data_IF_995066612722
#
_entry.id   IF_995066612722
#
_cell.length_a   1.000
_cell.length_b   1.000
_cell.length_c   1.000
_cell.angle_alpha   90.00
_cell.angle_beta   90.00
_cell.angle_gamma   90.00
#
_symmetry.space_group_name_H-M   'P 1'
#
loop_
_entity.id
_entity.type
_entity.pdbx_description
1 polymer ?
#
# COMPACT_ATOMS: atom_id res chain seq x y z
N UNK A 1 -4.26 63.79 50.57
CA UNK A 1 -4.83 62.94 49.04
C UNK A 1 -4.85 61.67 49.58
N UNK A 2 -6.00 60.69 49.46
CA UNK A 2 -6.32 59.49 50.48
C UNK A 2 -5.62 58.43 49.32
N UNK A 3 -5.07 57.62 50.11
CA UNK A 3 -5.75 56.50 50.93
C UNK A 3 -6.37 55.45 49.97
N UNK A 4 -6.38 53.75 50.21
CA UNK A 4 -6.07 53.31 51.00
C UNK A 4 -5.82 51.52 50.46
N UNK A 5 -5.05 50.36 50.91
CA UNK A 5 -4.88 49.75 50.51
C UNK A 5 -5.80 48.55 51.55
N UNK A 6 -6.26 47.17 51.02
CA UNK A 6 -5.41 45.61 51.72
C UNK A 6 -6.67 45.29 51.21
N UNK A 7 -6.74 43.61 50.45
CA UNK A 7 -6.20 42.51 51.05
C UNK A 7 -7.43 42.01 52.08
N UNK A 8 -8.13 40.72 52.00
CA UNK A 8 -7.03 39.50 52.75
C UNK A 8 -8.64 37.94 51.73
N UNK A 9 -8.28 37.48 51.92
CA UNK A 9 -8.67 35.69 51.86
C UNK A 9 -10.28 35.22 51.58
N UNK A 10 -9.98 33.91 51.14
CA UNK A 10 -10.52 32.68 51.50
C UNK A 10 -11.55 32.24 51.95
N UNK A 11 -12.11 31.22 51.50
CA UNK A 11 -13.21 30.23 51.42
C UNK A 11 -14.14 30.01 53.00
N UNK A 12 -15.21 28.72 53.70
CA UNK A 12 -15.85 28.40 52.15
C UNK A 12 -17.26 28.02 52.66
N UNK A 13 -18.28 27.04 52.09
CA UNK A 13 -19.13 26.39 52.70
C UNK A 13 -20.00 25.96 51.68
N UNK A 14 -21.35 24.61 52.45
CA UNK A 14 -21.76 23.51 51.82
C UNK A 14 -23.29 23.23 51.83
N UNK A 15 -23.86 22.67 51.07
CA UNK A 15 -25.15 21.65 51.26
C UNK A 15 -26.11 22.98 50.18
N UNK A 16 -26.76 22.24 49.73
CA UNK A 16 -27.74 21.10 50.02
C UNK A 16 -28.62 21.07 48.60
N UNK A 17 -28.83 19.49 48.01
CA UNK A 17 -30.10 19.12 47.17
C UNK A 17 -31.71 19.62 47.65
N UNK A 18 -32.07 19.61 46.66
CA UNK A 18 -33.63 19.85 46.14
C UNK A 18 -33.84 19.33 44.90
N UNK A 19 -35.40 19.12 44.39
CA UNK A 19 -36.16 18.21 43.82
C UNK A 19 -36.45 18.67 42.50
N UNK A 20 -36.72 18.18 41.34
CA UNK A 20 -37.70 18.26 40.03
C UNK A 20 -39.20 19.02 40.34
N UNK A 21 -39.89 19.35 39.61
CA UNK A 21 -41.32 18.78 38.75
C UNK A 21 -41.34 18.54 36.88
N UNK A 22 -41.75 17.67 36.99
CA UNK A 22 -42.32 16.95 35.60
C UNK A 22 -43.64 17.72 34.96
N UNK A 23 -43.32 18.03 34.00
CA UNK A 23 -44.70 17.86 33.08
C UNK A 23 -43.92 17.93 31.36
N UNK A 24 -45.15 16.48 30.81
CA UNK A 24 -45.43 16.18 29.73
C UNK A 24 -45.75 16.81 29.13
N UNK A 25 -45.80 16.74 27.21
CA UNK A 25 -46.04 15.70 26.70
C UNK A 25 -45.34 15.89 25.26
N UNK A 26 -45.00 14.87 24.45
CA UNK A 26 -44.36 15.38 23.18
C UNK A 26 -44.07 14.53 21.82
N UNK A 27 -45.07 13.59 22.35
CA UNK A 27 -44.58 12.54 21.28
C UNK A 27 -44.73 13.10 19.68
N UNK A 28 -43.50 12.49 19.50
CA UNK A 28 -43.18 11.92 17.75
C UNK A 28 -42.79 10.49 17.94
N UNK A 29 -43.59 10.02 16.96
CA UNK A 29 -43.81 8.76 16.42
C UNK A 29 -42.57 8.54 15.65
N UNK A 30 -41.45 7.59 15.72
CA UNK A 30 -40.22 7.60 15.22
C UNK A 30 -40.82 6.33 14.29
N UNK A 31 -41.09 6.19 13.34
CA UNK A 31 -41.06 4.74 12.12
C UNK A 31 -40.21 3.50 12.34
N UNK A 32 -40.33 3.18 12.81
CA UNK A 32 -39.46 1.32 12.99
C UNK A 32 -39.55 1.18 11.56
N UNK A 33 -37.63 1.08 10.78
CA UNK A 33 -37.16 0.82 9.72
C UNK A 33 -35.77 0.85 9.64
N UNK A 34 -35.66 -0.36 9.96
CA UNK A 34 -34.04 -0.73 9.92
C UNK A 34 -32.46 -0.74 10.08
N UNK A 35 -32.98 -0.81 11.75
CA UNK A 35 -31.60 -0.96 12.40
C UNK A 35 -30.50 -1.71 11.46
N UNK A 36 -29.62 -0.71 10.62
CA UNK A 36 -28.38 -1.92 9.93
C UNK A 36 -27.71 -1.93 11.43
N UNK A 37 -27.42 -2.84 11.61
CA UNK A 37 -26.41 -3.38 12.61
C UNK A 37 -25.26 -3.16 11.90
N UNK A 38 -24.45 -2.03 11.70
CA UNK A 38 -22.88 -1.84 11.70
C UNK A 38 -21.98 -2.60 12.98
N UNK A 39 -22.21 -4.09 12.18
CA UNK A 39 -21.46 -5.01 13.09
C UNK A 39 -19.46 -4.66 12.29
N UNK A 40 -19.23 -3.59 12.96
CA UNK A 40 -17.99 -3.18 12.93
C UNK A 40 -16.73 -4.31 13.37
N UNK A 41 -15.86 -5.04 12.10
CA UNK A 41 -15.09 -6.46 12.75
C UNK A 41 -14.66 -5.71 13.86
N UNK A 42 -14.71 -6.69 14.97
CA UNK A 42 -14.12 -7.11 15.92
C UNK A 42 -12.39 -7.20 15.59
N UNK A 43 -12.10 -6.46 16.40
CA UNK A 43 -10.28 -6.13 16.58
C UNK A 43 -9.78 -7.75 16.71
N UNK A 44 -10.61 -8.60 17.04
CA UNK A 44 -10.52 -10.06 17.78
C UNK A 44 -9.66 -11.01 16.70
N UNK A 45 -9.88 -11.12 15.50
CA UNK A 45 -9.64 -11.94 14.04
C UNK A 45 -8.35 -11.91 13.30
N UNK A 46 -7.37 -10.86 14.03
CA UNK A 46 -6.22 -10.94 13.91
C UNK A 46 -5.54 -11.25 14.91
N UNK A 47 -4.26 -11.83 14.16
CA UNK A 47 -3.19 -12.20 15.15
C UNK A 47 -2.69 -10.89 14.90
N UNK A 48 -2.10 -10.31 16.97
CA UNK A 48 -1.57 -9.57 16.52
C UNK A 48 -0.12 -9.31 15.90
N UNK A 49 0.06 -8.29 14.83
CA UNK A 49 0.74 -8.65 14.11
C UNK A 49 1.57 -7.00 13.87
N UNK A 50 3.20 -6.75 14.48
CA UNK A 50 3.20 -5.72 14.70
C UNK A 50 3.53 -4.58 13.80
N UNK A 51 3.22 -4.77 12.50
CA UNK A 51 3.61 -3.74 11.41
C UNK A 51 2.50 -3.61 10.40
N UNK A 52 1.46 -2.65 11.57
CA UNK A 52 -0.02 -2.19 11.12
C UNK A 52 0.72 -0.86 10.39
N UNK A 53 0.34 -0.15 9.33
CA UNK A 53 0.59 0.69 8.66
C UNK A 53 -0.63 1.94 9.42
N UNK A 54 -0.04 3.06 9.94
CA UNK A 54 -0.72 4.40 10.69
C UNK A 54 -1.51 4.79 9.20
N UNK A 55 -2.65 4.65 9.74
CA UNK A 55 -3.88 6.19 8.86
C UNK A 55 -2.92 7.44 9.27
N UNK A 56 -2.97 8.15 8.19
CA UNK A 56 -2.55 10.24 8.37
C UNK A 56 -3.75 10.75 8.04
N UNK A 57 -4.11 11.69 9.00
CA UNK A 57 -5.01 12.42 9.18
C UNK A 57 -4.47 13.54 7.32
N UNK A 58 -5.53 14.14 7.22
CA UNK A 58 -5.56 15.14 5.75
C UNK A 58 -4.51 16.51 6.29
N UNK A 59 -4.14 15.79 5.16
CA UNK A 59 -2.60 17.39 5.63
C UNK A 59 -2.47 17.94 4.06
N UNK A 60 -2.37 19.19 4.34
CA UNK A 60 -1.40 20.04 3.20
C UNK A 60 -0.26 20.37 3.06
N UNK A 61 0.71 19.44 2.44
CA UNK A 61 1.87 19.90 2.12
C UNK A 61 2.36 19.69 1.01
N UNK A 62 3.30 20.47 0.67
CA UNK A 62 4.39 20.27 -0.42
C UNK A 62 4.26 18.92 -1.55
N UNK A 63 3.57 19.17 -3.25
CA UNK A 63 4.12 17.96 -3.68
C UNK A 63 5.28 17.60 -3.55
N UNK A 64 6.07 15.98 -3.46
CA UNK A 64 7.27 15.80 -3.54
C UNK A 64 7.55 15.86 -5.57
N UNK A 65 8.75 16.43 -5.46
CA UNK A 65 9.12 16.67 -7.41
C UNK A 65 10.01 15.10 -7.20
N UNK A 66 9.04 14.02 -7.81
CA UNK A 66 9.83 12.60 -8.30
C UNK A 66 10.78 12.88 -9.04
N UNK A 67 10.96 13.99 -10.14
CA UNK A 67 12.59 14.34 -11.29
C UNK A 67 12.94 15.38 -10.64
N UNK A 68 12.85 16.02 -9.48
CA UNK A 68 14.23 16.43 -9.31
C UNK A 68 14.12 16.39 -7.14
N UNK A 69 14.84 15.73 -7.05
CA UNK A 69 15.23 15.21 -6.04
C UNK A 69 15.89 16.24 -4.69
N UNK A 70 15.29 16.51 -4.14
CA UNK A 70 16.13 17.30 -2.76
C UNK A 70 17.43 16.94 -2.49
N UNK A 71 18.36 15.78 -2.42
CA UNK A 71 19.48 15.85 -2.60
C UNK A 71 20.12 14.90 -3.52
N UNK A 72 20.72 15.48 -4.12
CA UNK A 72 21.51 14.75 -5.19
C UNK A 72 23.12 15.05 -4.98
N UNK A 73 23.32 14.98 -3.83
CA UNK A 73 24.98 15.14 -2.94
C UNK A 73 25.18 13.77 -2.28
N UNK A 74 24.36 13.13 -1.66
CA UNK A 74 24.50 12.47 -0.52
C UNK A 74 23.05 11.40 -0.65
N UNK A 75 24.13 10.24 -0.52
CA UNK A 75 23.44 8.56 0.21
C UNK A 75 22.29 9.16 0.64
N UNK A 76 20.76 8.83 0.53
CA UNK A 76 19.77 9.48 1.01
C UNK A 76 18.83 7.64 1.72
N UNK A 77 19.44 6.35 1.01
CA UNK A 77 18.95 5.80 1.15
C UNK A 77 19.84 4.42 0.78
N UNK A 78 20.41 3.15 1.74
CA UNK A 78 21.33 2.20 2.08
C UNK A 78 20.67 1.03 0.75
N UNK A 79 21.44 0.21 -0.36
CA UNK A 79 21.08 -0.82 -0.99
C UNK A 79 20.38 -1.93 -0.70
N UNK A 80 19.60 -1.89 0.66
CA UNK A 80 18.93 -2.55 1.21
C UNK A 80 18.04 -1.72 1.96
N UNK A 81 17.54 -0.85 1.84
CA UNK A 81 16.36 0.10 1.72
C UNK A 81 16.32 0.54 2.91
N UNK A 82 17.27 0.63 3.60
CA UNK A 82 17.42 1.42 5.54
C UNK A 82 17.63 3.12 4.72
N UNK A 83 16.54 3.67 5.31
CA UNK A 83 16.68 5.29 5.09
C UNK A 83 18.06 5.86 5.82
N UNK A 84 18.75 6.85 5.22
CA UNK A 84 19.97 7.36 5.71
C UNK A 84 19.23 8.80 6.07
N UNK A 85 19.25 8.82 7.59
CA UNK A 85 18.59 10.45 7.38
C UNK A 85 19.55 11.61 7.27
N UNK A 86 18.85 12.27 6.88
CA UNK A 86 19.66 14.51 6.11
C UNK A 86 18.43 14.99 7.17
N UNK A 87 18.77 16.42 7.20
CA UNK A 87 17.89 17.45 7.00
C UNK A 87 17.30 17.83 5.22
N UNK A 88 16.33 17.62 5.55
CA UNK A 88 15.48 17.74 3.77
C UNK A 88 15.10 16.52 3.13
N UNK A 89 15.36 15.53 3.79
CA UNK A 89 15.18 14.12 3.13
C UNK A 89 13.74 13.92 3.99
N UNK A 90 13.32 14.47 4.38
CA UNK A 90 11.94 13.70 4.63
C UNK A 90 10.86 15.26 5.52
N UNK A 91 10.03 15.29 5.63
CA UNK A 91 8.52 15.88 6.11
C UNK A 91 8.11 15.60 7.39
N UNK A 92 8.48 16.63 8.71
CA UNK A 92 7.79 16.23 10.01
C UNK A 92 6.67 16.29 9.99
N UNK A 93 6.18 16.96 9.52
CA UNK A 93 4.95 17.27 9.92
C UNK A 93 3.98 15.90 9.67
N UNK A 94 4.22 15.18 8.43
CA UNK A 94 3.66 13.42 8.07
C UNK A 94 3.96 12.72 9.06
N UNK A 95 5.22 12.83 9.69
CA UNK A 95 6.35 11.75 10.53
C UNK A 95 5.55 12.14 11.94
N UNK A 96 5.49 13.10 12.23
CA UNK A 96 4.48 13.55 13.43
C UNK A 96 3.22 13.07 13.52
N UNK A 97 2.62 12.77 12.29
CA UNK A 97 1.08 12.83 12.10
C UNK A 97 0.78 11.06 12.17
N UNK A 98 1.87 10.33 11.28
CA UNK A 98 1.68 8.91 11.33
C UNK A 98 2.51 8.27 12.80
N UNK A 99 3.07 9.55 13.90
CA UNK A 99 3.38 8.67 15.13
C UNK A 99 3.11 8.87 16.50
N UNK A 100 1.78 9.93 15.85
CA UNK A 100 0.98 10.66 16.95
C UNK A 100 1.01 9.62 18.37
N UNK A 101 0.21 8.82 18.06
CA UNK A 101 -0.12 7.72 18.59
C UNK A 101 1.01 6.55 19.59
N UNK A 102 2.10 6.80 18.83
CA UNK A 102 3.20 5.63 18.99
C UNK A 102 4.13 6.02 20.07
N UNK A 103 4.02 4.85 21.23
CA UNK A 103 4.43 4.73 22.47
C UNK A 103 6.11 4.35 22.21
N UNK A 104 7.57 5.43 22.35
CA UNK A 104 8.33 5.52 22.42
C UNK A 104 9.23 4.57 23.41
N UNK A 105 9.42 3.59 23.50
CA UNK A 105 10.12 2.94 24.65
C UNK A 105 11.59 3.27 25.02
N UNK A 106 12.41 3.55 25.84
CA UNK A 106 13.79 3.84 25.86
C UNK A 106 14.01 3.05 26.67
N UNK A 107 14.93 2.11 26.35
CA UNK A 107 15.73 0.96 27.23
C UNK A 107 17.29 1.41 27.13
N UNK A 108 17.89 2.14 28.40
CA UNK A 108 18.60 1.98 28.77
C UNK A 108 20.04 1.14 29.35
N UNK A 109 20.82 0.79 28.75
CA UNK A 109 21.45 -0.15 29.50
C UNK A 109 22.64 0.10 30.28
N UNK A 110 22.59 0.53 31.79
CA UNK A 110 23.61 0.53 32.42
C UNK A 110 24.68 -0.93 32.35
N UNK A 111 25.74 -0.78 31.90
CA UNK A 111 26.73 -1.52 31.88
C UNK A 111 27.35 -1.68 33.36
N UNK A 112 26.85 -2.74 33.95
CA UNK A 112 27.94 -3.01 34.97
C UNK A 112 28.31 -4.30 34.96
N UNK A 113 29.71 -4.41 34.47
CA UNK A 113 30.81 -5.65 34.26
C UNK A 113 30.64 -6.86 35.22
N UNK A 114 29.80 -7.52 34.97
CA UNK A 114 29.01 -8.73 35.59
C UNK A 114 28.72 -9.27 34.28
N UNK A 115 29.43 -10.68 34.44
CA UNK A 115 29.24 -11.87 33.11
C UNK A 115 27.74 -12.29 33.62
N UNK A 116 27.29 -12.70 32.92
CA UNK A 116 25.91 -13.47 32.49
C UNK A 116 24.69 -13.07 32.39
N UNK A 117 24.17 -13.46 31.11
CA UNK A 117 22.58 -13.35 31.03
C UNK A 117 22.17 -13.76 29.81
N UNK A 118 21.77 -14.61 29.81
CA UNK A 118 21.77 -15.42 27.81
C UNK A 118 19.82 -14.33 27.85
N UNK A 119 19.75 -13.79 26.56
CA UNK A 119 18.38 -13.42 26.69
C UNK A 119 17.59 -14.62 25.48
N UNK A 120 16.63 -15.37 25.59
CA UNK A 120 16.09 -15.96 24.82
C UNK A 120 14.77 -14.87 23.91
N UNK A 121 15.48 -14.15 22.95
CA UNK A 121 15.03 -13.18 21.78
C UNK A 121 14.47 -14.35 20.86
N UNK A 122 13.91 -13.81 19.95
CA UNK A 122 13.44 -14.48 18.63
C UNK A 122 14.77 -15.10 17.65
N UNK A 123 15.06 -15.98 17.31
CA UNK A 123 16.26 -16.87 16.65
C UNK A 123 17.05 -15.12 15.84
N UNK A 124 17.81 -14.63 16.08
CA UNK A 124 18.58 -13.50 15.34
C UNK A 124 19.06 -14.73 13.75
N UNK A 125 18.02 -14.80 12.53
CA UNK A 125 18.39 -15.17 11.39
C UNK A 125 20.18 -13.89 11.14
N UNK A 126 21.62 -14.60 10.90
CA UNK A 126 22.65 -13.67 10.45
C UNK A 126 22.60 -14.18 9.17
N UNK A 127 22.76 -12.99 8.78
CA UNK A 127 23.17 -13.25 6.86
C UNK A 127 24.31 -13.84 6.59
N UNK A 128 24.68 -14.69 5.93
CA UNK A 128 26.10 -15.36 5.79
C UNK A 128 27.23 -14.02 4.81
N UNK A 129 28.34 -13.91 5.29
CA UNK A 129 29.12 -13.24 5.06
C UNK A 129 29.11 -13.09 3.05
N UNK A 130 28.45 -11.20 2.66
CA UNK A 130 28.60 -11.03 1.20
C UNK A 130 29.32 -10.14 1.13
N UNK A 131 30.35 -10.18 0.09
CA UNK A 131 30.93 -9.48 -0.45
C UNK A 131 30.13 -8.77 -1.77
N UNK A 132 30.23 -7.30 -1.35
CA UNK A 132 29.76 -6.45 -2.11
C UNK A 132 30.35 -5.18 -2.33
N UNK A 133 30.22 -4.27 -3.39
CA UNK A 133 30.90 -2.70 -3.37
C UNK A 133 29.96 -2.17 -1.96
N UNK A 134 31.04 -1.42 -1.22
CA UNK A 134 30.83 -0.46 -0.23
C UNK A 134 29.90 0.61 -0.74
N UNK A 135 29.15 0.91 -0.09
CA UNK A 135 27.58 1.95 0.10
C UNK A 135 28.41 3.42 0.14
N UNK A 136 28.66 4.13 -0.92
CA UNK A 136 29.24 5.69 -0.74
C UNK A 136 28.52 6.51 -0.23
N UNK A 137 28.49 7.04 1.14
CA UNK A 137 28.07 7.84 1.62
C UNK A 137 27.25 8.93 0.80
N UNK A 138 28.51 9.93 0.83
CA UNK A 138 28.90 11.08 -0.90
C UNK A 138 28.66 10.71 -2.08
N UNK A 139 27.47 9.81 -2.16
CA UNK A 139 27.35 9.73 -3.29
C UNK A 139 25.95 9.27 -3.57
N UNK A 140 25.27 9.67 -3.88
CA UNK A 140 23.53 9.10 -4.43
C UNK A 140 23.76 7.89 -5.37
N UNK A 141 23.06 7.38 -5.42
CA UNK A 141 22.45 5.77 -6.15
C UNK A 141 21.93 6.22 -7.52
N UNK A 142 20.86 7.80 -6.90
CA UNK A 142 20.17 8.16 -8.47
C UNK A 142 20.27 9.81 -8.13
N UNK A 143 20.55 10.63 -9.36
CA UNK A 143 20.66 11.80 -9.13
C UNK A 143 19.36 12.55 -9.93
N UNK A 144 18.66 11.90 -10.62
CA UNK A 144 17.74 12.14 -11.66
C UNK A 144 16.31 12.02 -10.83
N UNK A 145 16.05 11.36 -10.14
CA UNK A 145 14.92 11.45 -9.27
C UNK A 145 14.64 10.98 -8.11
N UNK A 146 13.28 11.50 -7.43
CA UNK A 146 13.47 10.90 -6.02
C UNK A 146 13.43 9.42 -5.36
N UNK A 147 14.21 9.03 -4.67
CA UNK A 147 14.55 7.84 -4.48
C UNK A 147 14.26 7.29 -2.87
N UNK A 148 13.70 8.41 -2.20
CA UNK A 148 13.18 8.14 -1.03
C UNK A 148 11.83 9.12 -0.73
N UNK A 149 10.92 8.93 -0.04
CA UNK A 149 9.37 9.77 -0.07
C UNK A 149 9.23 10.60 1.17
N UNK A 150 8.86 11.43 1.66
CA UNK A 150 8.77 12.73 2.42
C UNK A 150 8.58 11.65 3.64
N UNK A 151 7.94 10.85 3.92
CA UNK A 151 7.64 9.99 5.09
C UNK A 151 8.45 8.39 4.95
N UNK A 152 9.82 8.80 4.51
CA UNK A 152 11.33 7.88 4.86
C UNK A 152 10.65 6.66 4.01
N UNK A 153 9.78 6.07 3.24
CA UNK A 153 9.68 4.61 2.74
C UNK A 153 10.26 5.21 1.21
N UNK A 154 11.13 4.13 0.74
CA UNK A 154 11.54 3.38 -0.77
C UNK A 154 11.04 4.00 -1.60
N UNK A 155 11.25 4.57 -2.59
CA UNK A 155 11.11 4.71 -4.18
C UNK A 155 11.86 3.32 -4.82
N UNK A 156 11.63 2.50 -5.54
CA UNK A 156 12.24 1.68 -6.03
C UNK A 156 12.29 1.93 -7.08
N UNK A 157 13.77 2.24 -7.77
CA UNK A 157 14.40 2.47 -9.40
C UNK A 157 15.10 1.45 -9.42
N UNK A 158 15.41 1.16 -10.62
CA UNK A 158 16.89 0.52 -11.00
C UNK A 158 18.22 1.12 -10.37
N UNK A 159 19.25 0.88 -10.01
CA UNK A 159 20.67 1.26 -9.57
C UNK A 159 20.26 1.72 -7.44
N UNK A 160 18.76 1.11 -6.91
CA UNK A 160 18.88 1.72 -5.59
C UNK A 160 19.07 0.81 -4.67
N UNK A 161 19.15 -0.57 -5.26
CA UNK A 161 19.38 -1.46 -4.48
C UNK A 161 20.01 -2.63 -4.56
N UNK A 162 20.94 -3.74 -3.77
CA UNK A 162 21.33 -4.90 -4.21
C UNK A 162 20.72 -5.87 -4.04
N UNK A 163 20.03 -6.84 -5.15
CA UNK A 163 19.44 -7.68 -5.29
C UNK A 163 20.24 -9.28 -4.41
N UNK A 164 20.85 -9.17 -4.34
CA UNK A 164 21.57 -10.00 -3.70
C UNK A 164 21.80 -9.82 -1.98
N UNK A 165 21.39 -9.04 -1.20
CA UNK A 165 21.69 -8.44 -0.39
C UNK A 165 20.24 -8.97 -0.02
N UNK A 166 19.00 -8.57 -0.85
CA UNK A 166 17.89 -8.92 -0.26
C UNK A 166 17.10 -10.07 -0.63
N UNK A 167 17.78 -10.94 -1.78
CA UNK A 167 17.28 -12.05 -1.60
C UNK A 167 17.96 -13.19 -0.77
N UNK A 168 19.23 -12.75 0.16
CA UNK A 168 19.15 -13.66 1.22
C UNK A 168 18.77 -13.75 2.39
N UNK A 169 18.25 -12.01 2.59
CA UNK A 169 17.37 -11.91 3.68
C UNK A 169 16.01 -12.28 3.39
N UNK A 170 15.20 -12.37 2.36
CA UNK A 170 13.96 -12.98 2.07
C UNK A 170 14.12 -14.65 1.89
N UNK A 171 14.95 -14.89 1.85
CA UNK A 171 15.66 -16.57 1.67
C UNK A 171 15.42 -17.34 2.90
N UNK A 172 16.10 -16.57 3.80
CA UNK A 172 16.20 -16.62 4.98
C UNK A 172 14.76 -16.53 6.12
N UNK A 173 14.15 -16.07 5.14
CA UNK A 173 12.53 -15.85 5.96
C UNK A 173 11.75 -16.92 5.86
N UNK A 174 12.18 -17.78 4.10
CA UNK A 174 11.43 -18.50 3.52
C UNK A 174 9.82 -18.54 3.01
N UNK A 175 9.63 -16.98 2.53
CA UNK A 175 8.65 -16.06 2.49
C UNK A 175 8.55 -16.80 0.85
N UNK A 176 6.89 -17.03 0.63
CA UNK A 176 6.30 -17.36 0.01
C UNK A 176 5.48 -15.81 -1.18
N UNK A 177 5.70 -15.78 -1.62
CA UNK A 177 5.01 -14.86 -2.94
C UNK A 177 3.82 -15.85 -3.51
N UNK A 178 2.32 -14.52 -3.16
CA UNK A 178 1.15 -14.68 -3.85
C UNK A 178 1.61 -13.51 -4.87
N UNK A 179 1.09 -14.07 -6.59
CA UNK A 179 0.51 -13.37 -7.24
C UNK A 179 -0.85 -13.76 -7.97
N UNK A 180 -2.12 -12.90 -7.48
CA UNK A 180 -2.97 -12.56 -7.82
C UNK A 180 -3.56 -11.71 -9.63
N UNK A 181 -4.29 -12.26 -10.06
CA UNK A 181 -3.97 -12.08 -11.41
C UNK A 181 -5.56 -12.54 -11.75
N UNK A 182 -6.67 -11.51 -12.53
CA UNK A 182 -8.31 -11.46 -13.33
C UNK A 182 -7.90 -11.44 -14.72
N UNK A 183 -7.86 -12.77 -14.43
CA UNK A 183 -8.61 -13.43 -16.44
C UNK A 183 -10.09 -13.47 -16.76
N UNK A 184 -10.83 -12.37 -16.53
CA UNK A 184 -12.47 -12.77 -17.53
C UNK A 184 -13.26 -12.28 -18.55
N UNK A 185 -13.82 -13.19 -18.83
CA UNK A 185 -14.13 -13.17 -20.31
C UNK A 185 -13.11 -13.53 -21.31
N UNK A 186 -12.59 -12.37 -22.47
CA UNK A 186 -11.51 -12.51 -23.16
C UNK A 186 -10.35 -12.21 -22.90
N UNK A 187 -10.23 -11.55 -21.40
CA UNK A 187 -8.66 -11.39 -20.79
C UNK A 187 -8.15 -12.78 -20.36
N UNK A 188 -8.49 -13.71 -20.73
CA UNK A 188 -8.31 -15.34 -20.72
C UNK A 188 -7.05 -15.39 -21.60
N UNK A 189 -7.09 -14.13 -22.81
CA UNK A 189 -6.44 -14.81 -23.91
C UNK A 189 -4.72 -14.26 -23.70
N UNK A 190 -4.98 -13.25 -22.77
CA UNK A 190 -3.18 -12.61 -21.73
C UNK A 190 -2.61 -13.79 -20.89
N UNK A 191 -3.53 -14.70 -20.53
CA UNK A 191 -2.59 -15.95 -19.43
C UNK A 191 -1.46 -16.04 -19.90
N UNK A 192 -1.37 -16.76 -21.15
CA UNK A 192 -0.36 -17.54 -21.34
C UNK A 192 0.69 -16.87 -21.41
N UNK A 193 0.61 -15.36 -22.60
CA UNK A 193 2.21 -14.40 -22.26
C UNK A 193 2.47 -13.87 -20.74
N UNK A 194 1.21 -13.26 -19.94
CA UNK A 194 1.69 -13.31 -18.40
C UNK A 194 2.23 -14.46 -17.98
N UNK A 195 1.78 -15.55 -17.78
CA UNK A 195 2.40 -17.00 -16.99
C UNK A 195 3.55 -17.36 -17.38
N UNK A 196 3.67 -16.96 -18.42
CA UNK A 196 4.94 -17.67 -19.25
C UNK A 196 6.34 -16.11 -19.01
N UNK A 197 5.76 -15.18 -18.88
CA UNK A 197 7.18 -14.42 -18.96
C UNK A 197 7.20 -13.43 -17.29
N UNK A 198 6.31 -14.59 -16.46
CA UNK A 198 6.19 -14.11 -14.80
C UNK A 198 7.31 -15.26 -14.58
N UNK A 199 7.20 -16.60 -15.15
CA UNK A 199 8.29 -17.49 -15.07
C UNK A 199 9.76 -17.66 -15.15
N UNK A 200 10.31 -16.25 -16.43
CA UNK A 200 11.25 -15.84 -16.57
C UNK A 200 11.57 -14.70 -15.73
N UNK A 201 11.12 -14.00 -15.04
CA UNK A 201 11.27 -12.64 -14.36
C UNK A 201 10.56 -12.30 -12.99
N UNK A 202 9.59 -12.97 -12.37
CA UNK A 202 8.95 -12.42 -11.15
C UNK A 202 9.55 -13.71 -10.05
N UNK A 203 10.10 -13.12 -9.29
CA UNK A 203 10.17 -13.70 -8.07
C UNK A 203 11.08 -14.94 -8.17
N UNK A 204 12.01 -14.88 -9.26
CA UNK A 204 12.92 -16.01 -9.22
C UNK A 204 13.88 -16.56 -8.65
N UNK A 205 13.87 -17.74 -8.40
CA UNK A 205 14.58 -18.36 -6.67
C UNK A 205 13.94 -18.69 -5.79
N UNK A 206 12.59 -17.91 -5.62
CA UNK A 206 11.74 -17.61 -4.74
C UNK A 206 10.40 -18.77 -5.32
N UNK A 207 9.76 -18.62 -3.61
CA UNK A 207 8.09 -19.76 -3.98
C UNK A 207 7.31 -18.54 -4.07
N UNK A 208 6.39 -19.50 -5.22
CA UNK A 208 5.61 -18.15 -6.11
C UNK A 208 4.19 -19.17 -5.94
N UNK A 209 3.23 -18.84 -5.21
CA UNK A 209 1.67 -19.19 -6.15
C UNK A 209 0.98 -18.18 -6.51
N UNK A 210 0.96 -18.16 -8.17
CA UNK A 210 0.07 -17.58 -8.35
C UNK A 210 -1.65 -17.87 -8.87
N UNK A 211 -2.41 -17.22 -8.27
CA UNK A 211 -3.85 -17.60 -8.22
C UNK A 211 -4.48 -16.85 -8.83
N UNK A 212 -5.10 -17.25 -10.55
CA UNK A 212 -5.90 -17.14 -11.79
C UNK A 212 -7.06 -16.93 -11.49
N UNK A 213 -7.70 -15.91 -10.92
CA UNK A 213 -9.38 -15.75 -11.02
C UNK A 213 -10.18 -15.82 -12.26
N UNK A 214 -10.33 -16.61 -12.86
CA UNK A 214 -11.75 -16.59 -13.60
C UNK A 214 -12.80 -17.17 -13.76
N UNK A 215 -13.54 -16.62 -15.04
CA UNK A 215 -14.95 -17.26 -15.18
C UNK A 215 -14.76 -18.72 -15.94
N UNK A 216 -13.78 -18.40 -16.64
CA UNK A 216 -13.43 -19.84 -17.63
C UNK A 216 -12.08 -20.51 -16.84
N UNK A 217 -12.66 -21.43 -16.46
CA UNK A 217 -11.33 -21.95 -15.50
C UNK A 217 -10.27 -23.17 -16.71
N UNK A 218 -11.16 -23.68 -17.96
CA UNK A 218 -10.77 -24.47 -18.95
C UNK A 218 -10.21 -24.07 -20.55
N UNK A 219 -10.05 -22.57 -19.36
CA UNK A 219 -9.06 -21.85 -20.65
C UNK A 219 -7.90 -21.35 -20.06
N UNK A 220 -7.48 -21.89 -18.96
CA UNK A 220 -6.27 -21.26 -18.21
C UNK A 220 -5.10 -21.98 -18.64
N UNK A 221 -4.38 -21.44 -19.19
CA UNK A 221 -2.98 -22.35 -20.04
C UNK A 221 -1.98 -23.28 -19.34
N UNK A 222 -1.99 -24.42 -19.92
CA UNK A 222 -0.82 -25.54 -18.72
C UNK A 222 0.69 -24.71 -18.78
N UNK A 223 1.60 -24.22 -18.16
CA UNK A 223 2.63 -23.02 -18.44
C UNK A 223 3.69 -24.36 -17.73
N UNK A 224 4.90 -24.74 -18.25
CA UNK A 224 5.30 -25.48 -17.42
C UNK A 224 6.19 -24.28 -16.11
N UNK A 225 6.29 -24.71 -15.02
CA UNK A 225 6.63 -23.91 -13.68
C UNK A 225 7.98 -24.79 -13.13
N UNK A 226 8.80 -23.78 -12.94
CA UNK A 226 9.74 -23.76 -11.75
C UNK A 226 9.92 -24.54 -10.80
N UNK A 227 10.63 -25.46 -9.99
CA UNK A 227 10.47 -25.68 -8.73
C UNK A 227 10.34 -24.90 -7.86
N UNK A 228 9.15 -25.18 -7.00
CA UNK A 228 8.67 -24.68 -5.94
C UNK A 228 7.51 -23.34 -6.43
N UNK A 229 6.99 -23.00 -7.32
CA UNK A 229 6.61 -23.02 -8.15
C UNK A 229 4.71 -23.17 -8.62
N UNK A 230 3.75 -22.34 -7.99
CA UNK A 230 2.25 -23.38 -9.12
C UNK A 230 1.02 -22.14 -9.11
N UNK A 231 0.46 -22.65 -10.09
CA UNK A 231 -0.15 -21.95 -10.71
C UNK A 231 -1.87 -22.65 -10.02
N UNK A 232 -2.37 -21.45 -9.37
CA UNK A 232 -4.36 -22.24 -8.91
C UNK A 232 -4.76 -21.48 -9.48
N UNK A 233 -6.12 -22.01 -9.69
CA UNK A 233 -7.33 -21.59 -10.72
C UNK A 233 -8.53 -21.21 -9.82
N UNK A 234 -9.35 -20.27 -9.94
CA UNK A 234 -9.94 -20.04 -9.12
C UNK A 234 -11.27 -19.10 -9.61
N UNK A 235 -12.61 -20.22 -9.68
CA UNK A 235 -13.39 -19.94 -10.46
C UNK A 235 -14.13 -18.76 -10.04
N UNK A 236 -14.71 -17.53 -10.69
CA UNK A 236 -15.40 -16.55 -9.72
C UNK A 236 -16.65 -16.42 -11.08
N UNK A 237 -17.75 -15.45 -10.51
CA UNK A 237 -18.35 -15.11 -11.48
C UNK A 237 -17.91 -13.89 -12.57
N UNK A 238 -18.59 -13.93 -13.89
CA UNK A 238 -18.85 -13.13 -14.86
C UNK A 238 -19.50 -12.10 -14.62
N UNK A 239 -19.54 -11.04 -14.34
CA UNK A 239 -20.27 -9.54 -14.51
C UNK A 239 -20.36 -8.90 -16.02
N UNK A 240 -21.45 -8.28 -16.26
CA UNK A 240 -22.12 -7.73 -17.61
C UNK A 240 -21.23 -6.53 -17.70
N UNK A 241 -21.10 -5.77 -17.08
CA UNK A 241 -20.17 -4.45 -16.74
C UNK A 241 -18.77 -4.57 -16.67
N UNK A 242 -17.71 -3.96 -17.44
CA UNK A 242 -16.77 -4.62 -17.18
C UNK A 242 -16.07 -3.65 -15.46
N UNK A 243 -16.66 -2.49 -15.16
CA UNK A 243 -16.49 -1.68 -14.15
C UNK A 243 -16.44 -2.61 -13.14
N UNK A 244 -17.77 -3.43 -13.20
CA UNK A 244 -18.34 -3.90 -11.82
C UNK A 244 -16.87 -5.71 -11.52
N UNK A 245 -16.13 -5.92 -12.48
CA UNK A 245 -15.20 -6.94 -12.65
C UNK A 245 -13.83 -5.82 -11.98
N UNK A 246 -14.15 -4.94 -11.79
CA UNK A 246 -12.80 -3.97 -11.23
C UNK A 246 -12.71 -3.96 -9.97
N UNK A 247 -14.55 -3.47 -9.56
CA UNK A 247 -14.90 -3.24 -8.09
C UNK A 247 -14.81 -4.94 -7.60
N UNK A 248 -15.12 -5.51 -8.08
CA UNK A 248 -14.77 -7.24 -7.86
C UNK A 248 -13.81 -7.73 -7.66
N UNK A 249 -12.55 -6.79 -7.79
CA UNK A 249 -11.38 -7.70 -7.71
C UNK A 249 -11.12 -7.19 -6.33
N UNK A 250 -11.63 -6.44 -5.84
CA UNK A 250 -11.27 -5.88 -4.43
C UNK A 250 -11.99 -6.76 -3.24
N UNK A 251 -13.48 -7.18 -3.82
CA UNK A 251 -14.11 -8.39 -3.20
C UNK A 251 -13.58 -9.22 -3.02
N UNK A 252 -12.88 -9.59 -3.94
CA UNK A 252 -12.57 -11.30 -4.48
C UNK A 252 -11.44 -11.69 -3.81
N UNK A 253 -10.14 -10.83 -3.73
CA UNK A 253 -9.28 -10.57 -2.79
C UNK A 253 -9.39 -10.43 -1.46
N UNK A 254 -10.36 -10.01 -1.38
CA UNK A 254 -10.74 -9.76 0.31
C UNK A 254 -10.89 -11.01 0.77
N UNK A 255 -12.40 -11.60 0.15
CA UNK A 255 -12.94 -13.13 0.33
C UNK A 255 -11.50 -14.38 0.32
N UNK A 256 -11.21 -14.08 -0.30
CA UNK A 256 -9.89 -14.96 -0.54
C UNK A 256 -8.77 -14.89 0.52
N UNK A 257 -8.37 -13.82 0.61
CA UNK A 257 -7.46 -13.59 1.96
C UNK A 257 -8.06 -14.19 3.26
N UNK A 258 -9.53 -13.70 3.65
CA UNK A 258 -9.95 -14.15 4.64
C UNK A 258 -10.20 -15.94 4.84
N UNK A 259 -10.14 -16.54 3.65
CA UNK A 259 -10.41 -17.83 3.75
C UNK A 259 -9.02 -18.72 3.61
N UNK A 260 -8.26 -18.43 2.91
CA UNK A 260 -6.95 -19.35 2.66
C UNK A 260 -5.78 -18.09 3.10
N UNK A 261 -5.64 -17.19 3.17
CA UNK A 261 -4.79 -16.27 3.62
C UNK A 261 -4.21 -16.28 5.08
N UNK A 262 -5.46 -16.01 6.34
CA UNK A 262 -4.81 -15.51 7.35
C UNK A 262 -4.06 -16.31 8.37
N UNK A 263 -3.80 -17.69 7.84
CA UNK A 263 -2.44 -18.04 8.54
C UNK A 263 -1.65 -18.26 7.66
N UNK A 264 -1.26 -17.77 7.02
CA UNK A 264 0.10 -17.75 5.32
C UNK A 264 0.75 -16.59 6.06
N UNK A 265 2.02 -16.36 6.32
CA UNK A 265 3.20 -15.57 6.49
C UNK A 265 3.63 -14.46 4.76
N UNK A 266 2.66 -14.76 4.33
CA UNK A 266 3.03 -14.61 2.49
C UNK A 266 2.41 -13.03 2.02
N UNK A 267 3.29 -12.76 0.87
CA UNK A 267 3.06 -11.10 0.51
C UNK A 267 2.30 -11.42 -0.70
N UNK A 268 0.78 -11.15 -1.23
CA UNK A 268 0.12 -11.29 -2.17
C UNK A 268 0.40 -9.61 -2.78
N UNK A 269 0.86 -9.93 -3.82
CA UNK A 269 1.26 -8.98 -5.25
C UNK A 269 -0.86 -9.02 -6.43
N UNK A 270 -1.22 -7.84 -6.57
CA UNK A 270 -2.22 -7.39 -7.20
C UNK A 270 -1.61 -7.22 -8.45
N UNK A 271 -1.94 -7.84 -9.69
CA UNK A 271 -1.35 -7.75 -11.03
C UNK A 271 -2.46 -7.81 -12.09
N UNK A 272 -2.27 -6.84 -13.12
CA UNK A 272 -3.27 -7.01 -14.51
C UNK A 272 -2.68 -7.46 -14.90
N UNK A 273 -3.49 -8.65 -15.60
CA UNK A 273 -3.33 -10.07 -16.73
C UNK A 273 -2.76 -9.12 -17.86
N UNK A 274 -3.02 -7.98 -18.63
CA UNK A 274 -2.76 -7.47 -19.99
C UNK A 274 -1.33 -6.66 -19.87
N UNK A 275 -0.85 -7.51 -19.51
CA UNK A 275 0.71 -6.88 -19.27
C UNK A 275 1.65 -8.12 -19.83
N UNK A 276 3.12 -7.89 -19.73
CA UNK A 276 4.09 -8.81 -19.57
C UNK A 276 5.18 -8.25 -19.08
N UNK A 277 5.63 -9.63 -18.06
CA UNK A 277 7.48 -9.59 -17.57
C UNK A 277 8.42 -9.17 -18.82
N UNK A 278 8.86 -8.15 -18.77
CA UNK A 278 10.04 -7.99 -19.64
C UNK A 278 11.55 -8.02 -18.91
N UNK A 279 11.65 -7.88 -17.85
CA UNK A 279 12.76 -7.65 -16.73
C UNK A 279 12.55 -8.38 -15.45
N UNK A 280 13.87 -7.93 -15.06
CA UNK A 280 13.61 -8.62 -13.08
C UNK A 280 12.85 -7.86 -12.36
N UNK A 281 11.39 -8.42 -11.60
CA UNK A 281 11.04 -8.09 -10.63
C UNK A 281 10.96 -9.21 -9.37
N UNK A 282 11.53 -8.67 -8.45
CA UNK A 282 11.79 -9.43 -7.30
C UNK A 282 11.24 -8.81 -5.84
N UNK A 283 11.75 -9.16 -5.16
CA UNK A 283 11.82 -9.14 -3.66
C UNK A 283 12.05 -7.35 -3.19
N UNK A 284 12.42 -7.02 -3.99
CA UNK A 284 12.84 -5.77 -3.72
C UNK A 284 11.44 -4.57 -4.03
N UNK A 285 10.35 -5.69 -4.09
CA UNK A 285 9.38 -4.70 -4.01
C UNK A 285 8.40 -5.44 -3.04
N UNK A 286 8.72 -6.07 -2.35
CA UNK A 286 8.19 -6.30 -1.04
C UNK A 286 8.06 -5.61 0.05
N UNK A 287 6.93 -5.28 0.67
CA UNK A 287 6.80 -4.40 1.73
C UNK A 287 5.43 -4.55 2.51
N UNK A 288 5.33 -4.42 3.80
CA UNK A 288 4.04 -4.11 4.36
C UNK A 288 2.99 -3.93 3.85
N UNK A 289 2.97 -2.58 2.72
CA UNK A 289 2.03 -2.20 1.48
C UNK A 289 3.01 -1.20 0.73
N UNK A 290 2.59 -1.39 -0.47
CA UNK A 290 2.92 -0.70 -1.48
C UNK A 290 2.12 -0.70 -2.65
N UNK A 291 2.28 1.06 -3.22
CA UNK A 291 1.32 1.12 -4.45
C UNK A 291 2.94 1.17 -5.44
N UNK A 292 2.39 1.44 -7.20
CA UNK A 292 2.46 1.75 -8.00
C UNK A 292 2.63 3.15 -8.69
N UNK A 293 3.33 3.85 -9.10
CA UNK A 293 3.38 5.24 -9.61
C UNK A 293 2.87 5.13 -11.13
N UNK A 294 2.11 5.80 -11.34
CA UNK A 294 1.28 5.32 -12.87
C UNK A 294 2.26 6.50 -14.13
N UNK A 295 2.01 5.30 -15.00
CA UNK A 295 3.44 5.71 -15.94
C UNK A 295 2.60 7.27 -17.30
N UNK A 296 1.82 7.01 -16.66
CA UNK A 296 0.63 8.54 -17.29
C UNK A 296 0.89 9.69 -16.35
N UNK A 297 1.40 9.67 -15.22
CA UNK A 297 1.63 11.06 -14.01
C UNK A 297 2.56 10.75 -13.62
N UNK A 298 3.33 10.20 -13.55
CA UNK A 298 4.85 10.37 -12.40
C UNK A 298 5.43 11.82 -12.62
N UNK A 299 5.69 11.93 -13.97
CA UNK A 299 6.46 13.61 -13.72
C UNK A 299 5.26 14.53 -14.35
N UNK A 300 3.87 14.06 -14.28
CA UNK A 300 2.73 15.26 -13.87
C UNK A 300 3.20 16.25 -13.06
N UNK A 301 1.95 17.47 -12.97
CA UNK A 301 2.01 18.76 -12.15
C UNK A 301 0.16 17.73 -11.25
N UNK A 302 0.43 18.37 -9.81
CA UNK A 302 -1.15 17.77 -9.22
C UNK A 302 -2.20 17.25 -9.53
N UNK A 303 -2.13 19.03 -10.65
CA UNK A 303 -3.59 19.80 -11.28
C UNK A 303 -4.16 18.44 -12.08
N UNK A 304 -3.22 18.20 -12.75
CA UNK A 304 -3.50 17.12 -14.01
C UNK A 304 -3.72 15.64 -13.49
N UNK A 305 -3.86 15.23 -12.02
CA UNK A 305 -4.41 14.33 -11.21
C UNK A 305 -5.50 13.35 -11.39
N UNK A 306 -6.26 12.59 -12.10
CA UNK A 306 -7.11 11.92 -12.79
C UNK A 306 -8.00 11.96 -11.24
N UNK A 307 -7.81 12.32 -9.90
CA UNK A 307 -8.66 11.55 -8.62
C UNK A 307 -9.66 11.54 -8.80
N UNK A 308 -10.60 11.18 -7.75
CA UNK A 308 -12.13 11.36 -7.88
C UNK A 308 -12.13 12.78 -7.39
N UNK A 309 -12.89 13.96 -7.97
CA UNK A 309 -13.03 15.32 -7.28
C UNK A 309 -14.47 15.27 -6.84
N UNK A 310 -15.71 14.38 -6.90
CA UNK A 310 -16.80 14.88 -6.51
C UNK A 310 -16.90 14.92 -5.12
N UNK A 311 -17.13 15.55 -4.34
CA UNK A 311 -17.06 15.27 -2.78
C UNK A 311 -17.94 14.57 -2.35
N UNK A 312 -19.01 14.04 -2.97
CA UNK A 312 -19.98 13.28 -2.72
C UNK A 312 -19.45 11.64 -2.65
N UNK A 313 -18.52 11.27 -3.51
CA UNK A 313 -17.77 9.99 -3.29
C UNK A 313 -16.72 9.54 -2.62
N UNK A 314 -17.07 8.39 -1.64
CA UNK A 314 -15.66 8.03 -0.81
C UNK A 314 -14.65 8.14 -1.50
N UNK A 315 -14.09 8.17 -2.96
CA UNK A 315 -13.07 8.30 -3.30
C UNK A 315 -12.53 9.48 -3.37
N UNK A 316 -12.96 10.67 -2.87
CA UNK A 316 -12.56 12.25 -2.96
C UNK A 316 -11.09 12.63 -2.80
N UNK A 317 -10.77 12.70 -3.48
CA UNK A 317 -9.44 13.78 -3.11
C UNK A 317 -9.29 15.66 -3.70
N UNK A 318 -9.13 15.99 -2.52
CA UNK A 318 -9.22 17.91 -2.33
C UNK A 318 -7.78 17.47 -3.28
N UNK A 319 -8.10 19.46 -3.94
CA UNK A 319 -6.96 19.80 -4.98
C UNK A 319 -5.03 19.81 -4.18
N UNK A 320 -5.43 19.99 -3.24
CA UNK A 320 -3.71 20.71 -2.40
C UNK A 320 -4.06 19.20 -1.42
N UNK A 321 -4.47 18.12 -1.21
CA UNK A 321 -4.31 16.92 -1.21
C UNK A 321 -3.48 16.05 -2.01
N UNK A 322 -2.04 16.23 -2.02
CA UNK A 322 -1.98 15.22 -3.01
C UNK A 322 -0.02 14.70 -3.01
N UNK A 323 -0.09 13.31 -3.29
CA UNK A 323 1.33 12.91 -3.23
C UNK A 323 2.06 12.50 -4.47
N UNK A 324 1.27 11.22 -4.57
CA UNK A 324 1.55 10.43 -5.99
C UNK A 324 0.70 10.00 -6.55
N UNK A 325 0.23 9.80 -7.84
CA UNK A 325 -1.06 8.80 -8.52
C UNK A 325 -0.35 7.61 -9.10
N UNK A 326 -1.25 6.55 -8.02
CA UNK A 326 -1.10 4.84 -8.06
C UNK A 326 -1.72 4.81 -9.10
N UNK A 327 -0.93 3.58 -9.64
CA UNK A 327 -1.98 2.43 -11.15
C UNK A 327 -2.90 1.60 -9.91
N UNK A 328 -3.89 1.52 -10.56
CA UNK A 328 -4.87 0.26 -9.83
C UNK A 328 -4.23 -1.02 -10.68
N UNK A 329 -3.45 -1.09 -11.93
CA UNK A 329 -2.76 -2.42 -12.09
C UNK A 329 -1.62 -3.01 -11.50
N UNK A 330 -0.94 -2.87 -10.77
CA UNK A 330 0.28 -3.10 -9.69
C UNK A 330 0.44 -2.55 -8.40
N UNK A 331 0.00 -3.17 -7.12
CA UNK A 331 -0.25 -3.18 -5.76
C UNK A 331 -0.02 -4.30 -5.25
N UNK A 332 0.53 -4.14 -3.78
CA UNK A 332 0.24 -5.26 -2.89
C UNK A 332 1.06 -4.69 -1.59
N UNK A 333 1.22 -6.05 -0.71
CA UNK A 333 1.49 -6.04 0.51
C UNK A 333 1.57 -7.42 1.44
N UNK A 334 1.55 -7.22 2.93
CA UNK A 334 1.63 -8.40 3.60
C UNK A 334 -0.04 -8.85 3.43
N UNK A 335 -0.88 -9.89 3.84
CA UNK A 335 -1.78 -10.47 4.10
C UNK A 335 -2.78 -9.66 4.54
N UNK A 336 -2.39 -8.80 5.84
CA UNK A 336 -3.03 -7.86 6.97
C UNK A 336 -3.11 -6.89 6.06
N UNK A 337 -2.27 -5.82 5.63
CA UNK A 337 -2.16 -4.83 5.01
C UNK A 337 -3.25 -4.82 3.30
N UNK A 338 -2.85 -6.16 2.54
CA UNK A 338 -3.53 -6.34 1.49
C UNK A 338 -5.46 -6.78 1.84
N UNK A 339 -5.59 -7.09 2.89
CA UNK A 339 -6.97 -7.29 3.43
C UNK A 339 -7.95 -6.16 3.97
N UNK A 340 -6.91 -5.20 4.42
CA UNK A 340 -7.38 -4.07 4.84
C UNK A 340 -7.56 -3.70 4.05
N UNK A 341 -6.89 -2.88 3.32
CA UNK A 341 -6.74 -2.10 1.48
C UNK A 341 -7.63 -2.54 1.07
N UNK A 342 -7.96 -3.52 0.60
CA UNK A 342 -9.19 -4.27 0.21
C UNK A 342 -10.53 -4.28 0.83
N UNK A 343 -10.41 -4.73 1.90
CA UNK A 343 -12.04 -3.92 2.91
C UNK A 343 -12.28 -2.92 2.70
N UNK A 344 -11.83 -1.76 2.70
CA UNK A 344 -11.83 -0.59 2.62
C UNK A 344 -12.14 -0.21 1.51
N UNK A 345 -11.47 -0.23 0.44
CA UNK A 345 -11.94 0.45 -0.89
C UNK A 345 -13.00 -0.62 -1.91
N UNK A 346 -13.45 -1.98 -1.11
CA UNK A 346 -15.03 -2.22 -1.15
C UNK A 346 -16.15 -1.89 -0.34
N UNK A 347 -15.96 -1.44 1.15
CA UNK A 347 -16.92 -0.42 1.92
C UNK A 347 -17.24 0.48 0.82
N UNK A 348 -15.87 1.39 0.58
CA UNK A 348 -16.35 2.60 -0.03
C UNK A 348 -16.99 3.05 -1.28
N UNK A 349 -16.78 1.53 -2.24
CA UNK A 349 -17.69 1.43 -3.07
C UNK A 349 -18.55 1.24 -3.25
N UNK A 350 -19.05 -0.32 -2.60
CA UNK A 350 -20.87 -0.40 -1.55
C UNK A 350 -21.43 1.28 -1.30
N UNK A 351 -20.26 1.87 -0.46
CA UNK A 351 -21.54 3.14 -0.22
C UNK A 351 -21.91 4.34 -1.06
N UNK A 352 -20.95 4.18 -2.38
CA UNK A 352 -21.02 5.11 -3.33
C UNK A 352 -21.78 4.57 -4.13
N UNK A 353 -22.27 3.04 -4.80
CA UNK A 353 -23.05 2.67 -5.04
C UNK A 353 -24.46 2.74 -4.47
N UNK A 354 -24.45 2.95 -3.15
CA UNK A 354 -25.54 2.82 -2.63
C UNK A 354 -26.48 4.51 -2.36
N UNK A 355 -25.51 5.32 -2.65
CA UNK A 355 -25.81 6.82 -3.49
C UNK A 355 -26.00 7.24 -5.31
N UNK A 356 -25.63 6.12 -5.95
CA UNK A 356 -25.83 6.37 -7.12
C UNK A 356 -24.36 6.77 -8.13
N UNK A 357 -23.99 7.09 -7.12
CA UNK A 357 -22.34 6.93 -7.58
C UNK A 357 -21.31 6.08 -7.95
N UNK A 358 -20.35 6.06 -9.37
CA UNK A 358 -19.33 5.43 -9.63
C UNK A 358 -18.19 5.97 -9.74
N UNK A 359 -16.54 6.19 -9.18
CA UNK A 359 -15.77 6.85 -9.13
C UNK A 359 -15.53 6.90 -10.50
N UNK A 360 -14.54 8.02 -10.69
CA UNK A 360 -13.92 8.11 -11.81
C UNK A 360 -12.90 7.46 -12.80
N UNK A 361 -12.54 6.80 -11.84
CA UNK A 361 -11.80 5.76 -12.42
C UNK A 361 -11.50 4.03 -11.51
N UNK A 362 -12.78 4.19 -11.02
CA UNK A 362 -13.30 2.64 -9.91
C UNK A 362 -12.14 2.34 -9.16
N UNK A 363 -11.89 1.44 -9.44
CA UNK A 363 -11.20 0.63 -8.07
C UNK A 363 -9.93 2.15 -7.80
N UNK A 364 -9.11 1.79 -9.02
CA UNK A 364 -8.01 2.83 -8.41
C UNK A 364 -8.45 4.74 -8.16
N UNK A 365 -9.26 5.13 -8.01
CA UNK A 365 -9.75 6.11 -8.04
C UNK A 365 -9.82 5.89 -5.69
N UNK A 366 -10.63 4.28 -5.31
CA UNK A 366 -10.43 3.94 -4.01
C UNK A 366 -9.04 3.55 -3.30
N UNK A 367 -8.43 3.20 -4.55
CA UNK A 367 -6.72 2.80 -4.13
C UNK A 367 -6.10 4.23 -3.69
N UNK A 368 -6.20 5.11 -4.73
CA UNK A 368 -5.65 6.63 -4.26
C UNK A 368 -6.10 7.24 -3.43
N UNK A 369 -7.18 6.82 -3.09
CA UNK A 369 -7.38 7.45 -1.72
C UNK A 369 -7.10 6.64 -0.61
N UNK A 370 -7.20 5.48 -0.39
CA UNK A 370 -6.86 4.37 0.53
C UNK A 370 -5.29 4.91 1.02
N UNK A 371 -4.31 4.93 -0.70
CA UNK A 371 -2.64 5.25 -0.45
C UNK A 371 -2.47 6.38 0.73
N UNK A 372 -3.32 7.53 -0.13
CA UNK A 372 -3.17 8.83 0.51
C UNK A 372 -3.37 8.98 2.20
N UNK A 373 -4.55 7.98 2.74
CA UNK A 373 -4.38 7.95 3.94
C UNK A 373 -3.82 7.26 4.61
N UNK A 374 -3.75 5.88 4.19
CA UNK A 374 -2.41 4.73 4.35
C UNK A 374 -1.26 4.38 3.78
N UNK A 375 -0.04 5.61 3.92
CA UNK A 375 0.83 6.12 3.36
C UNK A 375 2.18 4.66 2.86
N UNK A 376 2.04 4.25 2.07
CA UNK A 376 2.50 3.08 1.55
C UNK A 376 3.79 2.95 2.07
N UNK A 377 4.67 2.09 2.74
CA UNK A 377 6.00 1.68 2.87
C UNK A 377 6.95 1.42 1.98
N UNK A 378 6.56 0.75 0.78
CA UNK A 378 7.58 1.41 -0.51
C UNK A 378 6.74 1.59 -1.61
N UNK A 379 7.33 2.89 -2.59
CA UNK A 379 6.35 2.95 -3.70
C UNK A 379 7.14 2.47 -5.00
N UNK A 380 6.70 1.86 -5.74
CA UNK A 380 7.20 0.97 -6.99
C UNK A 380 7.12 2.29 -7.78
N UNK A 381 8.47 2.85 -8.89
CA UNK A 381 8.62 3.64 -9.92
C UNK A 381 7.80 3.09 -11.02
N UNK A 382 7.33 3.58 -11.83
CA UNK A 382 6.95 3.62 -13.20
C UNK A 382 7.56 2.01 -13.69
N UNK A 383 9.25 1.83 -13.94
CA UNK A 383 9.71 0.41 -14.40
C UNK A 383 8.61 -0.28 -14.07
N UNK A 384 8.03 -0.55 -13.06
CA UNK A 384 7.16 -1.72 -12.46
C UNK A 384 5.81 -1.97 -13.14
N UNK A 385 5.37 -0.57 -14.06
CA UNK A 385 4.36 -0.75 -14.95
C UNK A 385 4.11 0.77 -15.70
N UNK A 386 4.65 -0.22 -17.26
CA UNK A 386 4.60 0.73 -18.36
C UNK A 386 4.13 0.27 -19.64
N UNK A 387 3.41 1.39 -20.15
CA UNK A 387 3.43 1.91 -21.81
C UNK A 387 4.00 1.98 -22.52
N UNK A 388 4.94 1.41 -23.41
CA UNK A 388 5.97 1.53 -23.92
C UNK A 388 5.67 2.03 -25.35
N UNK A 389 4.24 1.40 -25.77
CA UNK A 389 3.64 2.03 -27.25
C UNK A 389 3.15 3.69 -27.34
N UNK A 390 2.32 4.24 -25.92
CA UNK A 390 2.49 5.31 -25.69
C UNK A 390 3.52 6.09 -25.31
N UNK A 391 3.89 5.62 -24.22
CA UNK A 391 5.03 6.70 -23.76
C UNK A 391 6.52 6.42 -23.93
N UNK A 392 6.80 5.78 -25.08
CA UNK A 392 8.69 5.61 -25.05
C UNK A 392 9.18 4.82 -24.67
N UNK A 393 10.07 5.42 -24.00
CA UNK A 393 11.25 4.46 -23.47
C UNK A 393 12.47 5.39 -23.01
N UNK A 394 11.71 6.93 -22.30
CA UNK A 394 12.94 7.66 -21.57
C UNK A 394 13.69 7.10 -20.54
N UNK A 395 15.07 8.67 -20.59
CA UNK A 395 16.31 7.87 -20.07
C UNK A 395 16.15 8.23 -18.81
N UNK A 396 14.86 8.33 -18.12
CA UNK A 396 15.01 8.26 -16.55
C UNK A 396 14.50 6.89 -16.36
N UNK A 397 13.90 5.83 -17.60
CA UNK A 397 13.53 4.21 -16.62
C UNK A 397 14.99 3.56 -17.69
N UNK A 398 15.40 3.19 -16.48
CA UNK A 398 17.16 2.49 -16.64
C UNK A 398 16.42 0.69 -17.32
N UNK A 399 15.48 0.29 -16.78
CA UNK A 399 14.48 -0.83 -17.05
C UNK A 399 13.36 -0.77 -17.25
N UNK A 400 12.21 -1.27 -18.03
CA UNK A 400 10.96 -1.61 -18.19
C UNK A 400 10.86 -2.93 -17.94
N UNK A 401 10.51 -3.21 -16.60
CA UNK A 401 10.23 -5.01 -15.95
C UNK A 401 8.86 -5.35 -16.15
N UNK A 402 7.63 -4.45 -16.52
CA UNK A 402 6.47 -4.82 -16.38
C UNK A 402 5.56 -3.83 -17.31
N UNK A 403 5.24 -4.51 -18.53
CA UNK A 403 4.79 -3.64 -20.02
C UNK A 403 3.25 -4.02 -20.65
N UNK A 404 2.76 -2.78 -20.90
CA UNK A 404 1.35 -3.66 -20.99
C UNK A 404 1.33 -4.00 -22.70
N UNK A 405 0.74 -5.23 -22.65
CA UNK A 405 0.51 -5.80 -24.19
C UNK A 405 -0.50 -4.90 -24.78
N UNK A 406 -0.11 -4.34 -26.08
CA UNK A 406 -1.15 -4.08 -26.71
C UNK A 406 -2.24 -4.44 -27.41
N UNK A 407 -3.42 -3.81 -27.11
CA UNK A 407 -4.97 -3.99 -26.98
C UNK A 407 -5.84 -3.38 -27.89
N UNK A 408 -6.14 -3.82 -28.59
CA UNK A 408 -7.94 -3.32 -28.97
C UNK A 408 -8.89 -3.27 -28.02
N UNK A 409 -9.33 -2.05 -27.25
CA UNK A 409 -10.03 -1.63 -26.60
C UNK A 409 -11.40 -2.11 -27.03
N UNK A 410 -11.86 -2.05 -27.84
CA UNK A 410 -12.46 -2.74 -28.59
C UNK A 410 -13.30 -3.97 -29.11
N UNK A 411 -12.26 -4.62 -29.15
CA UNK A 411 -12.45 -6.21 -29.60
C UNK A 411 -12.78 -6.98 -28.17
N UNK A 412 -11.68 -6.49 -27.08
CA UNK A 412 -11.92 -7.26 -25.92
C UNK A 412 -12.81 -7.02 -24.81
N UNK A 413 -13.03 -5.93 -24.92
CA UNK A 413 -14.22 -5.32 -23.69
C UNK A 413 -15.61 -6.34 -24.01
N UNK A 414 -16.14 -6.34 -25.04
CA UNK A 414 -17.35 -6.17 -25.56
C UNK A 414 -17.74 -8.28 -25.14
#
# INVERSE_FOLDING_TARGET
MGESRSSTEGRPLQGQRESLPSSQDGRRVVPQGMLLETKQCSERDCPPDACRVPEVPRMVYPKAQLLQPARADVLVMTPWFAPVIWDGVFDSAILDAQFENTTVGLTIFAIKNEVGGELDGPQAVTLSRMVYPQPKVLTPSRKDVLVLTPWLAPIVWEGTFNIDILNEQFRLWNTTIRLTVFAIKKYVAFLELFLQTAEKHFMVGHRVTCYVFTDRPGDVPRVPLGEGRQVGVLEVRSYSRRQDVSVHRVEMIRNFSRRRFLHEVDSPVCADVDVRFRDHVGVEILSPLFGTLHPGFYGAAREAFTYERRPQSQAHVPRDEVDFYYAGGFFGGSVAEALRLTSACHQATVVDRAHGIEAVWHDESHLNRYLLDHKPTKVLSPEYLWDEQLLGWPAVMKKLRYVTVPKSHRGIRD
#
